data_IF_634092911433
#
_entry.id   IF_634092911433
#
_cell.length_a   1.000
_cell.length_b   1.000
_cell.length_c   1.000
_cell.angle_alpha   90.00
_cell.angle_beta   90.00
_cell.angle_gamma   90.00
#
_symmetry.space_group_name_H-M   'P 1'
#
loop_
_entity.id
_entity.type
_entity.pdbx_description
1 polymer ?
#
# COMPACT_ATOMS: atom_id res chain seq x y z
N UNK A 1 -20.91 -23.89 -11.73
CA UNK A 1 -21.79 -23.25 -11.73
C UNK A 1 -22.09 -21.90 -12.39
N UNK A 2 -22.88 -21.70 -13.64
CA UNK A 2 -23.24 -20.59 -14.18
C UNK A 2 -24.43 -19.48 -13.24
N UNK A 3 -23.47 -18.33 -13.22
CA UNK A 3 -23.84 -17.16 -12.27
C UNK A 3 -25.21 -16.62 -13.36
N UNK A 4 -26.36 -15.61 -12.27
CA UNK A 4 -27.59 -15.41 -13.64
C UNK A 4 -26.81 -14.02 -13.38
N UNK A 5 -27.68 -14.02 -14.83
CA UNK A 5 -27.24 -12.48 -15.65
C UNK A 5 -27.37 -11.16 -14.76
N UNK A 6 -28.22 -10.96 -13.94
CA UNK A 6 -28.59 -9.91 -13.08
C UNK A 6 -27.59 -9.32 -12.30
N UNK A 7 -26.29 -10.80 -11.91
CA UNK A 7 -25.22 -10.21 -10.53
C UNK A 7 -24.53 -9.13 -11.02
N UNK A 8 -24.03 -9.71 -12.49
CA UNK A 8 -22.78 -8.91 -13.14
C UNK A 8 -22.93 -7.33 -13.12
N UNK A 9 -23.96 -6.77 -13.02
CA UNK A 9 -24.45 -5.48 -13.26
C UNK A 9 -24.44 -4.65 -12.10
N UNK A 10 -25.12 -5.13 -10.85
CA UNK A 10 -24.95 -4.55 -9.06
C UNK A 10 -22.91 -4.88 -8.97
N UNK A 11 -22.59 -5.96 -9.07
CA UNK A 11 -20.79 -6.18 -8.74
C UNK A 11 -20.43 -5.20 -9.26
N UNK A 12 -20.62 -5.03 -10.59
CA UNK A 12 -19.90 -3.78 -11.41
C UNK A 12 -20.26 -2.40 -10.63
N UNK A 13 -21.34 -1.89 -10.35
CA UNK A 13 -22.28 -1.06 -9.51
C UNK A 13 -21.15 -0.65 -8.69
N UNK A 14 -21.00 -1.62 -7.88
CA UNK A 14 -20.13 -1.75 -6.45
C UNK A 14 -18.92 -1.28 -6.63
N UNK A 15 -17.86 -2.24 -7.62
CA UNK A 15 -16.74 -1.88 -8.21
C UNK A 15 -16.38 -0.46 -8.10
N UNK A 16 -17.59 -0.02 -9.28
CA UNK A 16 -17.42 1.37 -9.31
C UNK A 16 -17.41 2.65 -8.45
N UNK A 17 -18.27 2.29 -7.25
CA UNK A 17 -18.35 2.74 -5.97
C UNK A 17 -17.22 2.98 -4.64
N UNK A 18 -16.44 1.98 -5.16
CA UNK A 18 -15.32 1.35 -4.71
C UNK A 18 -14.13 2.39 -5.19
N UNK A 19 -14.10 2.44 -6.22
CA UNK A 19 -12.85 3.29 -6.96
C UNK A 19 -13.03 4.83 -6.59
N UNK A 20 -14.64 5.21 -6.58
CA UNK A 20 -14.58 6.73 -5.99
C UNK A 20 -14.42 6.40 -4.55
N UNK A 21 -14.82 6.00 -3.60
CA UNK A 21 -13.73 6.17 -2.69
C UNK A 21 -12.62 6.19 -2.60
N UNK A 22 -11.55 5.25 -3.26
CA UNK A 22 -10.60 5.03 -3.15
C UNK A 22 -9.84 6.69 -4.18
N UNK A 23 -10.18 7.20 -4.92
CA UNK A 23 -10.10 8.79 -5.23
C UNK A 23 -10.54 9.77 -4.52
N UNK A 24 -11.28 9.70 -3.93
CA UNK A 24 -12.37 10.33 -3.03
C UNK A 24 -11.05 10.65 -2.03
N UNK A 25 -10.64 9.32 -1.17
CA UNK A 25 -9.54 9.19 -0.48
C UNK A 25 -8.16 10.10 -0.22
N UNK A 26 -7.65 9.50 -1.78
CA UNK A 26 -6.65 10.12 -2.46
C UNK A 26 -6.21 11.72 -2.79
N UNK A 27 -7.90 12.81 -3.21
CA UNK A 27 -8.17 13.33 -2.77
C UNK A 27 -7.92 14.31 -1.55
N UNK A 28 -8.69 13.94 -0.86
CA UNK A 28 -8.29 14.04 0.60
C UNK A 28 -6.84 14.24 1.34
N UNK A 29 -5.99 13.17 0.85
CA UNK A 29 -4.78 12.77 1.80
C UNK A 29 -4.05 14.11 0.47
N UNK A 30 -4.51 14.23 -0.55
CA UNK A 30 -3.31 15.43 -1.62
C UNK A 30 -3.90 16.83 -0.70
N UNK A 31 -5.69 16.71 -0.53
CA UNK A 31 -5.54 18.29 -0.22
C UNK A 31 -4.63 18.35 1.59
N UNK A 32 -5.31 17.16 2.14
CA UNK A 32 -4.32 17.34 3.37
C UNK A 32 -2.81 17.77 3.27
N UNK A 33 -2.67 16.81 2.33
CA UNK A 33 -1.05 17.30 1.92
C UNK A 33 -0.18 18.49 1.51
N UNK A 34 -0.90 18.89 0.80
CA UNK A 34 -0.95 20.51 0.67
C UNK A 34 -0.75 21.66 1.69
N UNK A 35 -2.38 21.25 2.83
CA UNK A 35 -2.56 21.87 4.26
C UNK A 35 -1.13 22.34 4.90
N UNK A 36 -0.59 20.68 4.73
CA UNK A 36 0.19 20.59 5.86
C UNK A 36 1.80 20.33 5.33
N UNK A 37 2.07 21.15 3.80
CA UNK A 37 3.34 21.22 3.39
C UNK A 37 4.34 19.29 3.08
N UNK A 38 3.45 18.61 3.59
CA UNK A 38 4.40 17.43 4.09
C UNK A 38 4.94 17.06 2.27
N UNK A 39 6.17 16.59 2.85
CA UNK A 39 6.79 16.41 1.43
C UNK A 39 6.60 15.40 1.09
N UNK A 40 5.58 14.00 1.54
CA UNK A 40 5.80 12.95 1.23
C UNK A 40 4.25 12.98 -0.32
N UNK A 41 4.59 11.82 -1.07
CA UNK A 41 3.58 11.83 -2.06
C UNK A 41 2.28 11.22 -1.17
N UNK A 42 1.01 11.87 -2.50
CA UNK A 42 -0.43 11.68 -1.55
C UNK A 42 -0.90 10.46 -1.99
N UNK A 43 -0.43 9.26 -2.80
CA UNK A 43 -0.38 8.13 -2.17
C UNK A 43 0.09 7.21 -1.52
N UNK A 44 0.74 7.64 -0.89
CA UNK A 44 1.71 6.96 -0.07
C UNK A 44 0.81 7.88 1.67
N UNK A 45 0.21 8.72 1.39
CA UNK A 45 -0.74 8.90 2.51
C UNK A 45 -1.70 7.98 2.54
N UNK A 46 -2.53 8.25 1.51
CA UNK A 46 -3.87 7.79 1.15
C UNK A 46 -3.18 6.40 1.21
N UNK A 47 -2.68 5.60 1.27
CA UNK A 47 -2.39 4.48 1.41
C UNK A 47 -2.41 4.07 3.49
N UNK A 48 -1.84 5.18 3.65
CA UNK A 48 -1.87 5.47 5.46
C UNK A 48 -2.84 5.49 5.92
N UNK A 49 -4.40 6.64 5.86
CA UNK A 49 -5.06 6.63 5.70
C UNK A 49 -5.89 5.19 5.49
N UNK A 50 -6.14 4.53 4.54
CA UNK A 50 -6.81 3.75 3.89
C UNK A 50 -6.11 2.28 5.23
N UNK A 51 -5.11 2.32 5.50
CA UNK A 51 -4.52 1.35 6.58
C UNK A 51 -5.15 1.40 7.52
N UNK A 52 -5.29 2.98 8.09
CA UNK A 52 -5.74 3.45 9.22
C UNK A 52 -7.03 3.08 9.37
N UNK A 53 -8.32 3.23 8.75
CA UNK A 53 -8.84 2.70 8.94
C UNK A 53 -9.70 1.26 8.12
N UNK A 54 -9.05 0.22 7.89
CA UNK A 54 -9.31 -0.75 8.11
C UNK A 54 -8.62 -1.91 9.33
N UNK A 55 -7.24 -1.17 9.90
CA UNK A 55 -6.83 -1.20 11.38
C UNK A 55 -7.99 -0.65 12.51
N UNK A 56 -8.67 0.10 12.00
CA UNK A 56 -9.95 0.67 13.00
C UNK A 56 -11.54 0.05 12.66
N UNK A 57 -10.98 -1.09 11.32
CA UNK A 57 -12.58 -1.71 11.38
C UNK A 57 -13.66 -0.96 10.86
N UNK A 58 -13.38 0.12 10.36
CA UNK A 58 -14.65 0.87 9.85
C UNK A 58 -14.68 0.04 8.23
N UNK A 59 -13.59 0.04 7.41
CA UNK A 59 -13.92 -0.59 6.50
C UNK A 59 -13.71 -2.12 6.45
N UNK A 60 -14.48 -2.91 5.85
CA UNK A 60 -13.91 -4.46 5.50
C UNK A 60 -12.74 -4.52 4.61
N UNK A 61 -12.16 -4.96 4.30
CA UNK A 61 -10.69 -5.43 3.80
C UNK A 61 -11.31 -5.99 2.16
N UNK A 62 -12.38 -6.68 2.44
CA UNK A 62 -13.01 -7.59 1.54
C UNK A 62 -13.73 -6.77 0.46
N UNK A 63 -14.04 -5.36 0.76
CA UNK A 63 -14.41 -4.43 0.45
C UNK A 63 -14.24 -3.81 -0.78
N UNK A 64 -13.06 -3.12 -0.38
CA UNK A 64 -12.07 -2.55 -1.16
C UNK A 64 -11.33 -3.39 -1.95
N UNK A 65 -10.97 -4.67 -2.05
CA UNK A 65 -10.32 -5.16 -2.62
C UNK A 65 -10.99 -5.61 -4.71
N UNK A 66 -12.24 -5.65 -4.78
CA UNK A 66 -13.12 -5.62 -5.85
C UNK A 66 -12.15 -4.35 -7.11
N UNK A 67 -12.66 -3.23 -6.28
CA UNK A 67 -12.58 -1.75 -6.72
C UNK A 67 -11.05 -1.77 -7.48
N UNK A 68 -10.36 -2.40 -6.16
CA UNK A 68 -8.64 -2.15 -5.99
C UNK A 68 -8.32 -3.24 -7.41
N UNK A 69 -8.44 -4.43 -7.25
CA UNK A 69 -7.75 -4.91 -9.04
C UNK A 69 -8.65 -4.84 -9.89
N UNK A 70 -10.12 -3.82 -10.09
CA UNK A 70 -9.91 -3.65 -11.53
C UNK A 70 -9.11 -2.44 -11.77
N UNK A 71 -9.11 -1.57 -10.78
CA UNK A 71 -8.16 -0.10 -11.11
C UNK A 71 -6.63 -1.00 -11.41
N UNK A 72 -6.53 -1.96 -10.95
CA UNK A 72 -4.51 -3.03 -10.99
C UNK A 72 -4.63 -3.48 -12.51
N UNK A 73 -6.04 -4.14 -12.89
CA UNK A 73 -6.15 -4.19 -13.92
C UNK A 73 -6.11 -3.53 -15.36
N UNK A 74 -6.66 -2.27 -15.06
CA UNK A 74 -6.19 -1.00 -15.82
C UNK A 74 -5.02 -0.56 -15.62
N UNK A 75 -4.09 -0.91 -14.88
CA UNK A 75 -2.95 -0.26 -14.93
C UNK A 75 -1.77 -0.25 -16.50
N UNK A 76 -2.57 -0.87 -16.81
CA UNK A 76 -1.80 -0.80 -18.29
C UNK A 76 -2.08 0.78 -19.02
N UNK A 77 -3.38 0.84 -18.95
CA UNK A 77 -3.87 2.36 -19.32
C UNK A 77 -3.35 3.33 -19.03
N UNK A 78 -3.36 3.51 -17.80
CA UNK A 78 -2.44 4.45 -16.88
C UNK A 78 -0.69 4.12 -17.11
N UNK A 79 -0.27 3.65 -17.36
CA UNK A 79 1.29 3.92 -17.65
C UNK A 79 1.45 4.04 -19.54
N UNK A 80 0.73 3.98 -20.23
CA UNK A 80 0.63 4.24 -21.86
C UNK A 80 0.78 6.01 -21.16
N UNK A 81 0.54 6.78 -20.72
CA UNK A 81 0.67 8.08 -21.23
C UNK A 81 1.93 8.43 -20.06
N UNK A 82 2.58 7.84 -19.17
CA UNK A 82 3.71 7.86 -18.31
C UNK A 82 5.21 7.57 -19.20
N UNK A 83 5.05 6.63 -20.48
CA UNK A 83 5.58 5.68 -21.09
C UNK A 83 6.06 7.06 -22.02
N UNK A 84 4.78 6.83 -22.31
CA UNK A 84 4.86 8.37 -23.62
C UNK A 84 5.85 10.03 -23.51
N UNK A 85 5.48 10.08 -22.35
CA UNK A 85 6.28 11.41 -21.42
C UNK A 85 7.62 10.89 -21.44
N UNK A 86 7.98 9.40 -21.26
CA UNK A 86 9.67 9.26 -21.36
C UNK A 86 10.10 9.44 -22.27
N UNK A 87 9.57 8.58 -22.97
CA UNK A 87 10.32 8.64 -24.41
C UNK A 87 10.33 9.81 -25.65
N UNK A 88 9.33 11.01 -25.22
CA UNK A 88 9.27 12.11 -25.46
C UNK A 88 10.43 13.05 -25.22
N UNK A 89 11.47 12.67 -23.74
CA UNK A 89 12.79 13.03 -23.20
C UNK A 89 13.56 12.45 -23.29
N UNK A 90 14.34 11.78 -24.39
CA UNK A 90 15.53 10.63 -24.36
C UNK A 90 16.81 11.27 -23.87
N UNK A 91 17.11 12.58 -24.10
CA UNK A 91 18.16 13.17 -23.39
C UNK A 91 17.99 13.26 -21.70
N UNK A 92 16.76 13.39 -21.15
CA UNK A 92 16.78 13.24 -19.75
C UNK A 92 17.10 11.84 -19.11
N UNK A 93 16.91 11.06 -19.91
CA UNK A 93 16.48 9.15 -19.52
C UNK A 93 18.33 8.79 -19.84
N UNK A 94 18.91 9.38 -20.73
CA UNK A 94 20.36 8.97 -20.91
C UNK A 94 21.20 10.08 -19.78
N UNK A 95 21.20 10.38 -19.23
CA UNK A 95 21.79 11.42 -18.37
C UNK A 95 21.27 10.92 -17.13
N UNK A 96 20.39 10.34 -16.42
CA UNK A 96 19.57 10.34 -15.33
C UNK A 96 19.34 9.70 -14.85
N UNK A 97 18.87 8.57 -15.96
CA UNK A 97 18.60 7.26 -15.76
C UNK A 97 19.44 5.97 -15.26
N UNK A 98 20.72 6.16 -14.98
CA UNK A 98 21.28 5.92 -14.02
C UNK A 98 21.13 5.73 -12.58
N UNK A 99 21.20 6.97 -13.00
CA UNK A 99 21.00 8.18 -11.34
C UNK A 99 19.43 7.58 -10.35
N UNK A 100 18.62 7.45 -11.27
CA UNK A 100 17.33 6.68 -11.06
C UNK A 100 17.00 4.88 -10.64
N UNK A 101 17.89 4.60 -11.64
CA UNK A 101 17.82 3.41 -11.70
C UNK A 101 18.64 2.84 -9.94
N UNK A 102 19.99 3.48 -9.69
CA UNK A 102 20.57 3.07 -8.55
C UNK A 102 19.78 3.90 -7.75
N UNK A 103 18.91 4.63 -7.51
CA UNK A 103 18.03 5.16 -6.25
C UNK A 103 17.63 3.94 -5.83
N UNK A 104 16.34 3.57 -7.23
CA UNK A 104 14.86 2.21 -6.63
C UNK A 104 15.75 1.07 -6.39
N UNK A 105 17.02 0.61 -6.92
CA UNK A 105 17.91 -0.68 -5.93
C UNK A 105 17.75 -0.13 -4.87
N UNK A 106 18.62 1.03 -4.78
CA UNK A 106 19.09 1.44 -3.04
C UNK A 106 17.78 1.20 -2.41
N UNK A 107 17.27 1.72 -2.79
CA UNK A 107 15.94 2.39 -1.83
C UNK A 107 15.13 0.98 -1.43
N UNK A 108 15.06 0.15 -2.57
CA UNK A 108 14.72 -0.88 -2.57
C UNK A 108 15.37 -1.90 -1.24
N UNK A 109 16.52 -1.91 -1.70
CA UNK A 109 16.99 -2.82 -0.91
C UNK A 109 17.01 -2.36 0.28
N UNK A 110 17.38 -0.84 1.05
CA UNK A 110 17.02 -0.61 1.87
C UNK A 110 15.71 -0.44 3.02
N UNK A 111 14.93 -0.55 2.30
CA UNK A 111 13.46 -0.80 2.51
C UNK A 111 13.25 -2.36 3.34
N UNK A 112 13.60 -3.15 2.77
CA UNK A 112 13.87 -4.74 2.23
C UNK A 112 14.55 -4.69 3.75
N UNK A 113 15.35 -4.13 3.76
CA UNK A 113 16.65 -4.50 4.91
C UNK A 113 16.29 -4.35 6.38
N UNK A 114 15.80 -2.78 6.05
CA UNK A 114 15.31 -2.47 7.25
C UNK A 114 13.91 -3.11 7.85
N UNK A 115 12.93 -2.91 7.15
CA UNK A 115 11.43 -4.23 6.87
C UNK A 115 12.26 -5.86 7.77
N UNK A 116 13.09 -6.31 7.27
CA UNK A 116 13.92 -7.44 7.90
C UNK A 116 14.43 -7.21 9.42
N UNK A 117 15.13 -6.27 9.83
CA UNK A 117 15.82 -6.21 10.91
C UNK A 117 14.52 -5.85 11.63
N UNK A 118 13.57 -4.58 11.12
CA UNK A 118 12.48 -4.49 12.00
C UNK A 118 11.62 -5.81 12.90
N UNK A 119 11.32 -6.76 11.77
CA UNK A 119 10.53 -7.71 12.20
C UNK A 119 11.49 -8.94 12.68
N UNK A 120 12.77 -8.95 12.67
CA UNK A 120 13.53 -9.72 13.55
C UNK A 120 13.61 -9.62 15.05
N UNK A 121 13.77 -7.83 15.50
CA UNK A 121 13.71 -7.53 16.54
C UNK A 121 12.14 -7.55 17.51
N UNK A 122 11.42 -7.41 16.73
CA UNK A 122 10.09 -7.91 17.30
C UNK A 122 9.89 -8.95 17.66
N UNK A 123 10.08 -10.13 16.62
CA UNK A 123 10.16 -11.46 17.10
C UNK A 123 11.15 -11.98 17.85
N UNK A 124 12.12 -11.64 17.94
CA UNK A 124 13.08 -11.85 19.13
C UNK A 124 12.55 -11.02 20.52
N UNK A 125 11.98 -9.45 20.47
CA UNK A 125 11.29 -9.25 21.86
C UNK A 125 9.72 -10.17 22.23
N UNK A 126 9.20 -10.52 21.49
CA UNK A 126 8.52 -11.62 22.02
C UNK A 126 8.55 -12.65 22.58
N UNK A 127 9.78 -13.29 22.07
CA UNK A 127 10.00 -14.64 22.09
C UNK A 127 11.14 -14.31 23.63
N UNK A 128 11.49 -13.24 24.47
CA UNK A 128 11.92 -13.11 25.39
C UNK A 128 10.98 -12.84 26.36
N UNK A 129 9.77 -11.95 25.85
CA UNK A 129 8.62 -11.91 26.73
C UNK A 129 7.66 -13.70 27.02
N UNK A 130 7.77 -14.20 26.33
CA UNK A 130 7.25 -15.89 26.27
C UNK A 130 8.00 -16.41 27.38
N UNK A 131 9.52 -15.99 27.39
CA UNK A 131 10.12 -16.85 27.95
C UNK A 131 10.39 -16.50 29.58
N UNK A 132 9.90 -14.91 29.85
CA UNK A 132 9.66 -14.93 31.19
C UNK A 132 8.30 -15.53 31.39
N UNK A 133 7.43 -15.35 31.03
CA UNK A 133 6.04 -16.09 31.25
C UNK A 133 6.34 -16.78 31.90
N UNK A 134 6.93 -18.06 31.49
CA UNK A 134 7.16 -19.69 31.62
C UNK A 134 7.90 -19.54 32.79
N UNK A 135 8.97 -19.06 32.73
CA UNK A 135 9.62 -19.18 34.60
C UNK A 135 9.23 -18.51 35.47
N UNK A 136 8.05 -17.53 35.61
CA UNK A 136 7.59 -17.21 36.41
C UNK A 136 6.15 -17.79 37.25
N UNK A 137 5.21 -19.26 36.33
CA UNK A 137 5.01 -20.25 36.61
C UNK A 137 5.46 -21.36 37.59
N UNK A 138 6.92 -21.74 37.11
CA UNK A 138 7.49 -22.72 37.63
C UNK A 138 7.88 -22.47 39.27
N UNK A 139 7.92 -21.49 39.13
CA UNK A 139 8.47 -20.65 40.92
C UNK A 139 7.65 -20.60 42.16
N UNK A 140 6.20 -20.65 41.71
CA UNK A 140 5.41 -20.20 42.56
C UNK A 140 4.49 -22.11 43.23
N UNK A 141 5.08 -23.25 42.50
CA UNK A 141 4.34 -24.05 42.67
C UNK A 141 5.66 -24.91 43.41
N UNK A 142 6.51 -24.59 44.17
CA UNK A 142 7.28 -24.68 44.95
C UNK A 142 7.64 -24.18 46.42
#
# INVERSE_FOLDING_TARGET
MPQPPGARLRTGAIALTQVVALSALWLLADWLRARLGLPLPAGLLGLLALAALLFSGAVRGGWVRRGANWLLGEMLLFFIPAVLAVVQYPELVRHQGWRICAVIVLSTLAVMVVTALVVEQVVRLERRLARRATHNRQQHHA
#
